data_IF_154705175982
#
_entry.id   IF_154705175982
#
_cell.length_a   1.000
_cell.length_b   1.000
_cell.length_c   1.000
_cell.angle_alpha   90.00
_cell.angle_beta   90.00
_cell.angle_gamma   90.00
#
_symmetry.space_group_name_H-M   'P 1'
#
loop_
_entity.id
_entity.type
_entity.pdbx_description
1 polymer ?
#
# COMPACT_ATOMS: atom_id res chain seq x y z
N UNK A 1 -68.99 28.23 40.62
CA UNK A 1 -68.91 26.69 39.70
C UNK A 1 -68.12 27.23 38.24
N UNK A 2 -68.36 28.22 37.66
CA UNK A 2 -68.04 28.07 36.37
C UNK A 2 -66.84 28.43 36.10
N UNK A 3 -65.99 29.09 36.86
CA UNK A 3 -64.81 28.79 37.18
C UNK A 3 -63.63 27.85 37.23
N UNK A 4 -64.06 26.95 37.92
CA UNK A 4 -63.75 25.68 38.53
C UNK A 4 -63.64 24.24 37.17
N UNK A 5 -64.52 25.19 36.34
CA UNK A 5 -65.23 24.20 34.60
C UNK A 5 -63.83 24.60 33.49
N UNK A 6 -63.81 26.18 33.63
CA UNK A 6 -62.94 26.54 32.85
C UNK A 6 -61.43 26.18 32.92
N UNK A 7 -60.63 25.57 34.49
CA UNK A 7 -59.75 25.36 34.31
C UNK A 7 -59.73 24.05 34.51
N UNK A 8 -60.66 22.98 34.53
CA UNK A 8 -60.31 21.80 34.34
C UNK A 8 -60.51 21.71 32.72
N UNK A 9 -60.64 22.58 31.75
CA UNK A 9 -60.99 22.47 30.40
C UNK A 9 -59.43 22.88 29.94
N UNK A 10 -59.06 23.65 30.48
CA UNK A 10 -57.62 24.02 30.54
C UNK A 10 -56.31 22.97 30.46
N UNK A 11 -56.79 22.75 31.90
CA UNK A 11 -55.88 21.08 32.25
C UNK A 11 -56.23 19.95 31.44
N UNK A 12 -57.42 19.47 30.55
CA UNK A 12 -57.46 19.04 30.07
C UNK A 12 -57.13 18.92 28.27
N UNK A 13 -56.67 20.13 27.75
CA UNK A 13 -56.07 20.49 27.12
C UNK A 13 -54.72 20.19 26.50
N UNK A 14 -54.15 20.89 28.25
CA UNK A 14 -52.72 20.99 28.12
C UNK A 14 -52.23 19.51 28.64
N UNK A 15 -53.31 18.68 28.72
CA UNK A 15 -52.80 16.96 28.92
C UNK A 15 -52.90 16.13 27.89
N UNK A 16 -53.47 16.53 26.84
CA UNK A 16 -53.43 16.21 25.44
C UNK A 16 -52.58 16.74 24.77
N UNK A 17 -52.35 17.73 25.05
CA UNK A 17 -51.00 18.25 24.06
C UNK A 17 -49.56 17.62 24.50
N UNK A 18 -49.60 17.46 25.97
CA UNK A 18 -48.33 17.01 26.59
C UNK A 18 -48.39 15.45 26.36
N UNK A 19 -49.61 14.94 26.37
CA UNK A 19 -49.24 13.54 25.71
C UNK A 19 -49.00 13.05 23.89
N UNK A 20 -49.23 14.17 23.34
CA UNK A 20 -48.89 14.01 21.76
C UNK A 20 -47.20 13.93 21.79
N UNK A 21 -47.12 14.82 22.53
CA UNK A 21 -45.52 15.36 22.69
C UNK A 21 -45.19 14.06 23.38
N UNK A 22 -45.27 13.76 24.28
CA UNK A 22 -44.21 12.20 24.60
C UNK A 22 -44.69 10.95 23.68
N UNK A 23 -45.68 10.97 23.14
CA UNK A 23 -45.59 10.24 21.87
C UNK A 23 -44.59 10.35 20.60
N UNK A 24 -44.51 11.77 20.81
CA UNK A 24 -43.56 12.10 19.48
C UNK A 24 -41.92 11.82 19.76
N UNK A 25 -41.93 12.36 21.52
CA UNK A 25 -40.55 12.29 21.92
C UNK A 25 -40.40 10.81 22.14
N UNK A 26 -41.07 9.73 22.17
CA UNK A 26 -41.11 8.21 22.31
C UNK A 26 -40.45 7.51 20.76
N UNK A 27 -41.19 8.29 19.78
CA UNK A 27 -40.57 7.94 18.71
C UNK A 27 -39.77 8.01 18.30
N UNK A 28 -39.34 9.43 18.26
CA UNK A 28 -37.74 9.94 18.57
C UNK A 28 -36.50 9.31 19.04
N UNK A 29 -37.41 8.74 19.84
CA UNK A 29 -36.07 7.75 20.85
C UNK A 29 -35.52 6.76 20.20
N UNK A 30 -37.33 5.55 19.98
CA UNK A 30 -37.03 4.38 19.26
C UNK A 30 -36.13 4.45 17.43
N UNK A 31 -36.36 6.02 17.03
CA UNK A 31 -35.22 6.07 15.92
C UNK A 31 -34.32 6.08 16.09
N UNK A 32 -33.42 6.66 17.22
CA UNK A 32 -32.55 6.70 17.69
C UNK A 32 -31.80 5.62 17.90
N UNK A 33 -32.45 4.62 18.77
CA UNK A 33 -32.46 3.34 19.24
C UNK A 33 -31.49 2.45 18.01
N UNK A 34 -32.67 2.68 17.47
CA UNK A 34 -32.57 1.92 15.89
C UNK A 34 -31.52 2.15 14.93
N UNK A 35 -31.07 3.69 14.83
CA UNK A 35 -29.87 4.30 14.60
C UNK A 35 -28.46 3.91 15.07
N UNK A 36 -28.69 3.56 16.79
CA UNK A 36 -27.70 3.62 17.36
C UNK A 36 -27.60 1.75 17.54
N UNK A 37 -28.06 0.95 17.12
CA UNK A 37 -27.99 -0.38 16.70
C UNK A 37 -27.49 -0.90 15.41
N UNK A 38 -27.98 0.03 14.62
CA UNK A 38 -27.09 0.13 13.34
C UNK A 38 -26.04 0.74 13.01
N UNK A 39 -24.99 1.30 13.99
CA UNK A 39 -24.06 1.99 13.46
C UNK A 39 -22.91 0.92 14.50
N UNK A 40 -23.75 0.44 15.58
CA UNK A 40 -22.56 -0.76 16.13
C UNK A 40 -22.59 -2.10 15.38
N UNK A 41 -23.58 -2.48 14.70
CA UNK A 41 -23.32 -3.69 13.62
C UNK A 41 -22.43 -3.26 12.51
N UNK A 42 -22.56 -1.68 12.07
CA UNK A 42 -21.50 -1.15 10.76
C UNK A 42 -20.24 -1.23 11.49
N UNK A 43 -19.80 -0.92 12.73
CA UNK A 43 -18.64 -0.81 13.67
C UNK A 43 -18.03 -2.11 13.72
N UNK A 44 -19.06 -3.54 14.07
CA UNK A 44 -18.44 -4.80 14.33
C UNK A 44 -17.63 -5.50 12.66
N UNK A 45 -19.18 -4.67 11.65
CA UNK A 45 -18.27 -5.52 10.50
C UNK A 45 -16.98 -4.81 9.94
N UNK A 46 -16.82 -3.83 10.16
CA UNK A 46 -15.39 -2.97 9.42
C UNK A 46 -14.28 -3.60 10.49
N UNK A 47 -14.71 -3.85 12.38
CA UNK A 47 -13.63 -4.66 12.70
C UNK A 47 -13.30 -6.16 12.37
N UNK A 48 -14.38 -6.91 11.83
CA UNK A 48 -13.75 -7.95 11.26
C UNK A 48 -13.38 -7.95 10.21
N UNK A 49 -13.78 -7.09 9.05
CA UNK A 49 -13.05 -6.70 7.63
C UNK A 49 -11.41 -6.25 8.26
N UNK A 50 -11.03 -5.07 8.86
CA UNK A 50 -9.57 -5.04 9.75
C UNK A 50 -8.71 -6.27 10.16
N UNK A 51 -9.54 -7.03 10.75
CA UNK A 51 -8.93 -8.42 11.21
C UNK A 51 -8.43 -9.38 10.49
N UNK A 52 -9.63 -9.47 9.71
CA UNK A 52 -8.89 -10.33 8.18
C UNK A 52 -8.01 -9.59 7.36
N UNK A 53 -8.13 -8.50 7.10
CA UNK A 53 -7.05 -7.78 6.01
C UNK A 53 -5.66 -7.92 6.95
N UNK A 54 -5.52 -7.66 8.04
CA UNK A 54 -4.70 -7.53 9.19
C UNK A 54 -4.07 -9.30 8.90
N UNK A 55 -4.76 -10.19 9.27
CA UNK A 55 -4.09 -11.71 8.54
C UNK A 55 -4.14 -11.92 7.25
N UNK A 56 -4.28 -11.58 6.36
CA UNK A 56 -4.03 -11.61 5.16
C UNK A 56 -2.57 -11.07 5.03
N UNK A 57 -2.88 -9.74 5.61
CA UNK A 57 -0.90 -9.07 5.62
C UNK A 57 0.28 -10.17 5.82
N UNK A 58 0.03 -10.65 7.27
CA UNK A 58 0.66 -11.41 8.39
C UNK A 58 0.95 -12.34 7.28
N UNK A 59 -0.08 -13.35 6.32
CA UNK A 59 0.26 -14.33 6.03
C UNK A 59 0.99 -14.33 4.54
N UNK A 60 0.49 -13.09 4.22
CA UNK A 60 1.97 -12.52 2.69
C UNK A 60 3.46 -12.50 2.94
N UNK A 61 3.86 -12.11 3.98
CA UNK A 61 4.92 -12.07 4.94
C UNK A 61 5.54 -13.13 5.31
N UNK A 62 5.11 -14.40 5.24
CA UNK A 62 5.62 -15.22 5.73
C UNK A 62 5.69 -16.72 4.32
N UNK A 63 6.31 -16.61 3.19
CA UNK A 63 6.54 -17.58 2.12
C UNK A 63 6.13 -19.00 2.43
N UNK A 64 7.21 -19.35 3.35
CA UNK A 64 6.75 -20.42 4.30
C UNK A 64 5.32 -21.31 4.81
N UNK A 65 4.90 -20.14 5.05
CA UNK A 65 3.11 -20.55 5.48
C UNK A 65 2.58 -21.11 4.33
N UNK A 66 2.54 -20.02 2.97
CA UNK A 66 1.74 -20.59 1.89
C UNK A 66 1.39 -22.01 1.15
N UNK A 67 1.83 -22.90 1.75
CA UNK A 67 1.73 -24.46 1.29
C UNK A 67 0.42 -24.88 2.08
N UNK A 68 0.30 -24.31 3.29
CA UNK A 68 -1.40 -25.10 4.11
C UNK A 68 -2.40 -24.28 3.43
N UNK A 69 -2.67 -24.11 2.76
CA UNK A 69 -3.76 -23.14 2.41
C UNK A 69 -4.67 -24.00 1.60
N UNK A 70 -5.90 -25.07 2.08
CA UNK A 70 -6.87 -25.45 2.01
C UNK A 70 -7.76 -24.93 1.25
N UNK A 71 -8.88 -25.20 0.71
CA UNK A 71 -9.54 -24.33 0.08
C UNK A 71 -10.34 -23.00 0.92
N UNK A 72 -10.13 -22.00 0.26
CA UNK A 72 -11.09 -21.10 1.85
C UNK A 72 -12.47 -21.31 1.82
N UNK A 73 -12.92 -21.95 2.43
CA UNK A 73 -14.13 -22.25 2.88
C UNK A 73 -14.87 -21.02 2.52
N UNK A 74 -16.23 -21.13 1.47
CA UNK A 74 -17.26 -20.21 1.07
C UNK A 74 -17.79 -19.93 2.03
N UNK A 75 -17.89 -18.25 2.34
CA UNK A 75 -18.28 -17.92 3.44
C UNK A 75 -19.71 -18.50 3.85
N UNK A 76 -19.86 -18.89 4.78
CA UNK A 76 -21.41 -19.48 5.33
C UNK A 76 -22.72 -17.72 4.88
N UNK A 77 -23.40 -18.02 4.75
CA UNK A 77 -24.11 -16.47 4.50
C UNK A 77 -24.37 -16.14 5.88
N UNK A 78 -23.73 -14.86 6.41
CA UNK A 78 -24.48 -14.52 7.96
C UNK A 78 -25.82 -14.87 7.85
N UNK A 79 -26.00 -15.93 9.08
CA UNK A 79 -27.14 -16.06 9.54
C UNK A 79 -27.90 -14.43 9.90
N UNK A 80 -29.24 -14.14 9.15
CA UNK A 80 -29.64 -13.00 9.49
C UNK A 80 -30.34 -12.95 11.06
N UNK A 81 -29.85 -12.19 11.68
CA UNK A 81 -30.49 -11.71 13.15
C UNK A 81 -31.67 -12.09 13.00
N UNK A 82 -32.25 -12.65 13.97
CA UNK A 82 -33.67 -13.17 14.22
C UNK A 82 -34.41 -11.71 14.72
N UNK A 83 -35.48 -11.58 13.58
CA UNK A 83 -36.02 -10.21 14.03
C UNK A 83 -36.37 -9.57 15.60
N UNK A 84 -36.27 -8.36 15.79
CA UNK A 84 -36.74 -7.52 16.93
C UNK A 84 -37.78 -8.52 18.55
N UNK A 85 -36.97 -8.82 19.11
CA UNK A 85 -37.09 -8.98 20.40
C UNK A 85 -38.02 -8.35 21.15
N UNK A 86 -39.31 -8.87 21.56
CA UNK A 86 -40.32 -8.00 21.91
C UNK A 86 -39.67 -7.06 22.98
N UNK A 87 -40.52 -5.88 23.02
CA UNK A 87 -40.28 -4.38 23.64
C UNK A 87 -39.92 -4.30 25.13
N UNK A 88 -38.96 -4.85 25.23
CA UNK A 88 -38.22 -4.72 26.72
C UNK A 88 -38.15 -3.21 26.87
N UNK A 89 -38.83 -2.74 28.50
CA UNK A 89 -39.03 -1.50 28.72
C UNK A 89 -37.75 -0.53 28.34
N UNK A 90 -38.37 0.50 27.72
CA UNK A 90 -37.12 1.46 27.14
C UNK A 90 -36.18 1.99 27.76
N UNK A 91 -35.27 1.87 28.33
CA UNK A 91 -34.72 2.62 29.52
C UNK A 91 -33.69 4.02 28.42
N UNK A 92 -34.28 4.57 28.65
CA UNK A 92 -33.18 5.60 27.91
C UNK A 92 -31.87 6.46 28.40
N UNK A 93 -31.95 5.99 29.96
CA UNK A 93 -31.00 6.26 30.75
C UNK A 93 -29.73 5.14 30.29
N UNK A 94 -29.75 4.32 29.57
CA UNK A 94 -28.50 3.83 29.43
C UNK A 94 -28.01 4.10 28.25
N UNK A 95 -29.13 5.12 26.90
CA UNK A 95 -28.50 5.43 26.09
C UNK A 95 -27.06 6.69 25.71
N UNK A 96 -27.44 7.56 26.74
CA UNK A 96 -25.91 8.26 26.70
C UNK A 96 -24.30 7.31 26.83
N UNK A 97 -24.65 6.05 27.82
CA UNK A 97 -23.49 4.87 28.05
C UNK A 97 -23.17 4.58 26.47
N UNK A 98 -24.37 4.03 25.72
CA UNK A 98 -24.26 3.53 24.46
C UNK A 98 -23.40 4.66 23.16
N UNK A 99 -23.82 5.56 23.24
CA UNK A 99 -23.35 6.37 22.83
C UNK A 99 -21.65 6.59 22.73
N UNK A 100 -21.30 6.92 24.15
CA UNK A 100 -19.84 7.10 24.51
C UNK A 100 -19.35 5.83 24.32
N UNK A 101 -19.73 4.73 24.00
CA UNK A 101 -18.89 3.38 24.02
C UNK A 101 -18.62 3.14 21.99
N UNK A 102 -19.78 3.39 21.73
CA UNK A 102 -19.50 4.03 20.35
C UNK A 102 -19.00 4.83 19.42
N UNK A 103 -18.74 5.71 20.07
CA UNK A 103 -17.36 6.92 20.01
C UNK A 103 -15.83 6.42 20.00
N UNK A 104 -16.01 5.63 21.39
CA UNK A 104 -14.30 5.12 21.34
C UNK A 104 -14.95 4.00 20.74
N UNK A 105 -15.47 3.10 20.28
CA UNK A 105 -14.85 2.22 19.20
C UNK A 105 -14.82 2.82 17.88
N UNK A 106 -15.39 3.72 17.41
CA UNK A 106 -15.36 4.59 15.80
C UNK A 106 -13.59 5.03 16.12
N UNK A 107 -12.97 5.55 17.08
CA UNK A 107 -12.11 6.13 17.62
C UNK A 107 -11.12 4.90 17.35
N UNK A 108 -11.11 4.02 18.03
CA UNK A 108 -10.49 2.96 18.03
C UNK A 108 -10.00 2.17 16.24
N UNK A 109 -11.28 2.20 15.81
CA UNK A 109 -11.66 1.88 14.36
C UNK A 109 -10.87 2.55 13.27
N UNK A 110 -11.01 3.85 13.64
CA UNK A 110 -10.33 5.12 12.76
C UNK A 110 -8.24 5.11 13.16
N UNK A 111 -8.01 4.78 14.54
CA UNK A 111 -7.16 4.28 14.33
C UNK A 111 -6.40 3.51 13.45
N UNK A 112 -7.31 2.03 13.85
CA UNK A 112 -6.68 1.05 12.94
C UNK A 112 -6.31 1.11 11.60
N UNK A 113 -8.10 1.40 11.03
CA UNK A 113 -7.46 1.87 9.47
C UNK A 113 -6.19 2.77 8.97
N UNK A 114 -6.13 3.91 10.26
CA UNK A 114 -4.83 4.45 9.44
C UNK A 114 -3.73 4.12 9.53
N UNK A 115 -3.50 2.66 10.91
CA UNK A 115 -2.02 2.39 10.82
C UNK A 115 -1.93 1.06 9.53
N UNK A 116 -3.32 0.32 9.05
CA UNK A 116 -3.16 0.04 8.19
C UNK A 116 -2.83 0.88 7.07
N UNK A 117 -3.82 1.65 6.69
CA UNK A 117 -3.28 2.32 5.42
C UNK A 117 -2.02 2.96 5.65
N UNK A 118 -0.95 2.89 6.29
CA UNK A 118 0.48 3.40 6.74
C UNK A 118 1.25 2.25 6.27
N UNK A 119 0.84 1.52 6.51
CA UNK A 119 1.19 -0.03 5.87
C UNK A 119 1.33 -0.22 4.93
N UNK A 120 0.30 0.08 3.69
CA UNK A 120 -0.39 -0.32 1.88
C UNK A 120 0.50 0.70 2.13
N UNK A 121 0.78 1.84 2.26
CA UNK A 121 2.14 2.65 1.05
C UNK A 121 3.19 2.83 1.50
N UNK A 122 3.49 2.11 2.47
CA UNK A 122 5.10 1.42 2.61
C UNK A 122 5.04 0.43 2.06
N UNK A 123 4.23 -0.51 2.01
CA UNK A 123 4.84 -1.56 1.01
C UNK A 123 4.76 -0.84 0.03
N UNK A 124 3.51 -0.58 -1.03
CA UNK A 124 3.52 -0.07 -2.20
C UNK A 124 5.11 0.61 -2.63
N UNK A 125 5.34 1.99 -1.58
CA UNK A 125 6.36 2.53 -1.45
C UNK A 125 7.81 1.65 -1.99
N UNK A 126 7.76 0.68 -1.23
CA UNK A 126 8.79 -0.43 -1.40
C UNK A 126 9.01 -1.23 -2.63
N UNK A 127 7.45 -2.01 -3.18
CA UNK A 127 7.32 -2.30 -4.46
C UNK A 127 7.52 -1.05 -5.68
N UNK A 128 7.38 0.27 -5.70
CA UNK A 128 8.07 0.76 -6.89
C UNK A 128 9.07 0.95 -6.28
N UNK A 129 10.06 1.20 -5.47
CA UNK A 129 11.15 0.96 -5.26
C UNK A 129 12.24 -0.21 -5.74
N UNK A 130 11.60 -0.71 -6.22
CA UNK A 130 12.28 -2.18 -6.05
C UNK A 130 12.36 -2.40 -7.83
N UNK A 131 13.51 -2.78 -8.19
CA UNK A 131 13.46 -2.98 -9.33
C UNK A 131 13.34 -4.49 -9.61
N UNK A 132 12.05 -4.35 -10.95
CA UNK A 132 11.63 -5.13 -11.58
C UNK A 132 11.79 -5.41 -12.95
N UNK A 133 11.64 -4.79 -13.65
CA UNK A 133 11.91 -4.92 -15.32
C UNK A 133 13.59 -4.73 -15.87
N UNK A 134 13.47 -5.24 -16.74
CA UNK A 134 14.54 -5.29 -17.45
C UNK A 134 15.32 -4.10 -17.47
N UNK A 135 16.15 -3.20 -17.83
CA UNK A 135 16.69 -1.87 -18.13
C UNK A 135 16.76 -1.68 -19.57
N UNK A 136 16.98 -2.81 -20.46
CA UNK A 136 16.71 -2.70 -21.87
C UNK A 136 16.79 -4.14 -22.59
N UNK A 137 16.38 -4.12 -23.26
CA UNK A 137 15.83 -5.31 -24.51
C UNK A 137 17.67 -5.59 -25.19
N UNK A 138 18.09 -7.07 -25.28
CA UNK A 138 19.02 -7.81 -25.62
C UNK A 138 19.06 -9.26 -25.28
N UNK A 139 20.16 -9.73 -25.25
CA UNK A 139 21.06 -10.77 -24.88
C UNK A 139 22.10 -10.30 -23.78
N UNK A 140 21.70 -11.13 -22.52
CA UNK A 140 22.99 -11.30 -21.39
C UNK A 140 24.01 -11.94 -21.88
N UNK A 141 25.05 -11.67 -22.23
CA UNK A 141 26.56 -11.91 -22.54
C UNK A 141 27.33 -12.06 -21.27
N UNK A 142 26.91 -11.38 -20.16
CA UNK A 142 27.59 -11.73 -19.33
C UNK A 142 27.32 -11.51 -17.19
N UNK A 143 27.11 -12.42 -16.69
CA UNK A 143 26.02 -12.64 -15.57
C UNK A 143 27.22 -12.14 -14.30
N UNK A 144 26.85 -11.61 -13.22
CA UNK A 144 26.93 -11.04 -12.64
C UNK A 144 28.12 -12.54 -11.43
N UNK A 145 29.34 -11.71 -10.80
CA UNK A 145 29.97 -12.81 -10.50
C UNK A 145 31.51 -13.06 -10.63
N UNK A 146 32.23 -14.06 -10.54
CA UNK A 146 33.62 -13.95 -10.82
C UNK A 146 33.76 -14.44 -11.75
N UNK A 147 34.44 -13.76 -12.81
CA UNK A 147 34.97 -14.17 -14.33
C UNK A 147 36.48 -14.03 -14.64
N UNK A 148 37.08 -14.52 -15.65
CA UNK A 148 38.07 -13.69 -16.22
C UNK A 148 37.63 -12.35 -16.77
N UNK A 149 38.45 -11.52 -16.70
CA UNK A 149 38.49 -10.13 -17.39
C UNK A 149 39.11 -10.49 -18.37
N UNK A 150 38.15 -9.89 -19.64
CA UNK A 150 38.48 -9.97 -21.20
C UNK A 150 39.41 -9.15 -21.62
N UNK A 151 40.26 -8.91 -20.48
CA UNK A 151 41.51 -7.84 -20.91
C UNK A 151 42.35 -8.80 -20.37
N UNK A 152 43.00 -8.78 -19.21
CA UNK A 152 44.03 -9.15 -18.00
C UNK A 152 43.41 -10.67 -18.37
N UNK A 153 42.85 -11.47 -18.66
CA UNK A 153 42.74 -12.71 -18.64
C UNK A 153 42.65 -13.20 -17.00
N UNK A 154 42.97 -12.31 -15.79
CA UNK A 154 42.93 -12.64 -14.30
C UNK A 154 40.99 -12.25 -14.04
N UNK A 155 41.34 -13.03 -12.74
CA UNK A 155 39.95 -13.54 -12.34
C UNK A 155 39.39 -12.23 -11.52
N UNK A 156 38.33 -11.73 -12.24
CA UNK A 156 37.79 -10.36 -11.39
C UNK A 156 36.45 -10.79 -11.13
N UNK A 157 35.85 -9.70 -10.20
CA UNK A 157 34.58 -9.70 -9.66
C UNK A 157 33.54 -8.84 -10.82
N UNK A 158 32.79 -8.99 -11.39
CA UNK A 158 31.66 -8.72 -12.15
C UNK A 158 30.69 -7.81 -11.38
N UNK A 159 30.43 -7.24 -11.18
CA UNK A 159 29.44 -6.53 -9.88
C UNK A 159 28.22 -6.02 -10.47
N UNK A 160 27.70 -6.51 -12.25
CA UNK A 160 26.40 -6.24 -12.81
C UNK A 160 26.71 -7.50 -13.36
N UNK A 161 25.21 -7.14 -14.45
CA UNK A 161 25.27 -8.09 -15.92
C UNK A 161 25.56 -7.03 -16.88
N UNK A 162 25.89 -7.64 -18.20
CA UNK A 162 26.22 -6.96 -19.10
C UNK A 162 25.23 -7.74 -20.28
N UNK A 163 24.41 -6.51 -21.12
CA UNK A 163 23.28 -7.04 -21.79
C UNK A 163 23.71 -6.46 -23.49
N UNK A 164 24.41 -7.54 -24.12
CA UNK A 164 24.50 -7.03 -25.18
C UNK A 164 22.67 -6.56 -26.44
N UNK A 165 23.71 -5.47 -27.10
CA UNK A 165 22.14 -4.66 -27.66
C UNK A 165 22.91 -3.77 -28.67
N UNK A 166 22.29 -2.99 -29.70
CA UNK A 166 22.48 -2.11 -30.63
C UNK A 166 23.08 -0.64 -29.80
N UNK A 167 23.95 0.07 -30.26
CA UNK A 167 23.99 1.48 -29.73
C UNK A 167 22.77 2.37 -29.96
N UNK A 168 22.58 2.75 -29.06
CA UNK A 168 21.38 3.78 -28.76
C UNK A 168 20.21 3.11 -28.57
N UNK A 169 20.21 2.06 -28.39
CA UNK A 169 18.83 1.13 -27.53
C UNK A 169 18.89 2.09 -26.05
N UNK A 170 17.48 2.36 -26.48
CA UNK A 170 16.60 3.09 -24.63
C UNK A 170 17.18 2.02 -23.79
N UNK A 171 17.40 2.72 -22.61
CA UNK A 171 17.74 2.15 -21.51
C UNK A 171 16.62 2.69 -20.25
N UNK A 172 15.77 2.01 -19.89
CA UNK A 172 14.68 2.68 -19.14
C UNK A 172 15.24 2.23 -17.73
N UNK A 173 14.86 3.17 -16.56
CA UNK A 173 15.02 2.94 -14.83
C UNK A 173 13.71 1.76 -15.02
N UNK A 174 14.29 0.15 -13.94
CA UNK A 174 13.50 -0.46 -13.18
C UNK A 174 12.61 -0.04 -12.32
N UNK A 175 12.61 0.62 -11.53
CA UNK A 175 11.78 1.06 -10.56
C UNK A 175 11.79 2.49 -10.39
N UNK A 176 11.11 3.24 -9.53
CA UNK A 176 11.03 4.76 -9.02
C UNK A 176 12.19 5.30 -8.32
N UNK A 177 12.65 6.62 -8.70
CA UNK A 177 13.91 6.53 -8.15
C UNK A 177 14.14 8.64 -8.13
N UNK A 178 15.41 9.10 -7.64
CA UNK A 178 15.88 9.86 -8.04
C UNK A 178 17.59 10.24 -8.43
N UNK A 179 17.69 10.45 -9.66
CA UNK A 179 18.88 11.03 -10.41
C UNK A 179 20.22 10.95 -9.06
N UNK A 180 21.19 10.51 -8.91
CA UNK A 180 22.04 10.47 -7.80
C UNK A 180 23.82 10.79 -8.57
N UNK A 181 23.55 10.46 -9.95
CA UNK A 181 24.65 10.68 -10.60
C UNK A 181 24.96 10.13 -11.90
N UNK A 182 24.91 12.00 -12.76
CA UNK A 182 25.02 11.53 -14.42
C UNK A 182 26.22 11.52 -15.00
N UNK A 183 27.64 11.09 -15.18
CA UNK A 183 28.18 11.56 -15.42
C UNK A 183 29.26 10.43 -15.91
N UNK A 184 31.03 11.13 -16.52
CA UNK A 184 31.92 10.06 -16.86
C UNK A 184 32.77 9.80 -15.67
N UNK A 185 32.95 7.84 -15.70
CA UNK A 185 33.27 7.83 -14.35
C UNK A 185 34.52 6.34 -15.33
N UNK A 186 35.62 6.51 -14.96
CA UNK A 186 36.54 5.76 -14.98
C UNK A 186 36.76 4.20 -16.49
N UNK A 187 36.23 3.04 -16.27
CA UNK A 187 36.35 1.76 -16.60
C UNK A 187 34.68 1.60 -17.32
N UNK A 188 34.21 2.44 -16.48
CA UNK A 188 32.04 2.47 -16.92
C UNK A 188 31.70 3.54 -18.27
N UNK A 189 32.73 4.33 -18.19
CA UNK A 189 32.75 5.49 -19.42
C UNK A 189 31.56 6.31 -18.66
N UNK A 190 30.50 6.53 -19.65
CA UNK A 190 29.17 7.40 -19.03
C UNK A 190 27.95 6.58 -17.89
N UNK A 191 28.35 7.08 -17.15
CA UNK A 191 27.66 6.26 -15.96
C UNK A 191 26.27 7.04 -15.98
N UNK A 192 25.43 6.49 -15.39
CA UNK A 192 23.74 6.89 -14.64
C UNK A 192 24.26 6.34 -13.33
N UNK A 193 23.37 6.72 -12.43
CA UNK A 193 23.15 5.67 -10.72
C UNK A 193 21.86 6.34 -10.47
N UNK A 194 20.40 5.87 -10.39
CA UNK A 194 19.79 6.26 -9.89
C UNK A 194 19.62 5.45 -8.42
N UNK A 195 18.99 6.31 -7.25
CA UNK A 195 18.48 6.41 -6.34
C UNK A 195 16.97 5.80 -5.77
N UNK A 196 16.67 4.32 -5.43
CA UNK A 196 15.53 3.95 -5.55
C UNK A 196 14.35 4.09 -4.29
N UNK A 197 15.54 4.32 -3.14
CA UNK A 197 15.18 4.47 -1.63
C UNK A 197 15.43 3.01 -1.15
N UNK A 198 15.13 3.05 0.06
CA UNK A 198 15.57 1.75 1.07
C UNK A 198 16.83 1.05 0.89
N UNK A 199 17.69 1.62 0.66
CA UNK A 199 19.39 1.85 0.07
C UNK A 199 19.37 1.00 -1.03
N UNK A 200 18.36 0.89 -1.93
CA UNK A 200 18.52 0.17 -3.39
C UNK A 200 19.08 1.74 -4.57
N UNK A 201 20.15 0.98 -5.10
CA UNK A 201 20.68 1.86 -6.18
C UNK A 201 21.17 0.91 -7.34
N UNK A 202 20.36 1.32 -8.43
CA UNK A 202 20.93 0.94 -9.90
C UNK A 202 22.14 1.77 -10.61
N UNK A 203 22.72 1.14 -11.15
CA UNK A 203 23.83 1.81 -12.00
C UNK A 203 24.04 1.38 -13.56
N UNK A 204 24.18 2.17 -14.38
CA UNK A 204 23.83 1.90 -15.62
C UNK A 204 25.80 2.65 -16.53
N UNK A 205 25.63 1.30 -16.99
CA UNK A 205 27.71 2.22 -17.19
C UNK A 205 27.50 1.53 -19.11
N UNK A 206 28.59 2.49 -19.77
CA UNK A 206 29.20 2.42 -21.05
C UNK A 206 28.20 3.30 -22.01
N UNK A 207 27.64 3.87 -21.61
CA UNK A 207 26.32 4.55 -22.21
C UNK A 207 26.41 5.26 -22.88
N UNK A 208 25.65 6.08 -24.61
CA UNK A 208 26.27 6.47 -25.48
C UNK A 208 25.72 8.10 -24.71
N UNK A 209 24.56 8.28 -23.85
CA UNK A 209 23.80 9.50 -23.85
C UNK A 209 23.13 9.03 -23.08
N UNK A 210 23.18 10.25 -21.89
CA UNK A 210 22.25 10.02 -20.74
C UNK A 210 21.05 11.12 -20.95
N UNK A 211 19.91 11.23 -20.49
CA UNK A 211 18.59 12.32 -20.88
C UNK A 211 18.41 12.93 -19.75
N UNK A 212 18.46 12.42 -18.42
CA UNK A 212 17.97 12.79 -17.37
C UNK A 212 19.48 13.61 -17.01
N UNK A 213 18.68 14.61 -15.29
CA UNK A 213 20.01 14.94 -14.80
C UNK A 213 19.86 14.49 -13.36
N UNK A 214 21.18 14.95 -12.74
CA UNK A 214 21.09 14.96 -11.27
C UNK A 214 20.03 15.45 -10.77
N UNK A 215 19.25 14.93 -9.72
CA UNK A 215 18.33 15.27 -8.95
C UNK A 215 16.55 14.85 -9.35
N UNK A 216 16.67 14.43 -11.28
CA UNK A 216 15.65 14.25 -11.70
C UNK A 216 14.62 12.98 -11.00
N UNK A 217 13.46 13.00 -10.71
CA UNK A 217 13.01 12.27 -10.06
C UNK A 217 12.43 11.22 -11.47
N UNK A 218 12.52 9.77 -11.54
CA UNK A 218 11.96 8.83 -12.47
C UNK A 218 10.71 7.94 -11.81
N UNK A 219 10.36 7.51 -12.92
CA UNK A 219 9.41 6.68 -12.65
C UNK A 219 9.89 5.20 -13.53
N UNK A 220 8.84 4.05 -12.91
CA UNK A 220 9.39 2.88 -13.15
C UNK A 220 9.04 2.34 -15.15
N UNK A 221 10.13 2.42 -16.01
CA UNK A 221 9.93 2.16 -17.36
C UNK A 221 10.29 3.81 -18.20
N UNK A 222 10.89 4.78 -17.45
CA UNK A 222 11.08 6.15 -17.93
C UNK A 222 12.11 6.07 -18.90
N UNK A 223 12.63 5.92 -20.03
CA UNK A 223 13.66 6.09 -21.03
C UNK A 223 14.73 7.43 -20.33
N UNK A 224 15.57 7.04 -19.33
CA UNK A 224 16.91 7.66 -18.39
C UNK A 224 18.09 8.02 -19.65
N UNK A 225 18.77 7.13 -20.89
CA UNK A 225 19.54 6.57 -21.31
C UNK A 225 19.50 5.95 -22.61
N UNK A 226 21.01 5.65 -23.34
CA UNK A 226 20.64 5.32 -23.97
C UNK A 226 22.24 4.43 -24.74
N UNK A 227 22.11 2.63 -24.83
CA UNK A 227 23.18 1.89 -24.61
C UNK A 227 24.57 2.59 -25.64
N UNK A 228 25.59 2.31 -25.25
CA UNK A 228 26.90 2.75 -26.28
C UNK A 228 27.52 1.93 -25.67
N UNK A 229 29.01 2.31 -26.36
CA UNK A 229 30.19 1.81 -26.09
C UNK A 229 31.54 1.97 -25.52
N UNK A 230 31.43 3.23 -24.33
CA UNK A 230 32.06 4.25 -23.77
C UNK A 230 33.05 3.79 -22.52
N UNK A 231 34.17 4.12 -22.41
CA UNK A 231 34.88 3.35 -21.67
C UNK A 231 35.78 2.37 -21.60
N UNK A 232 35.88 1.33 -21.02
CA UNK A 232 36.30 0.16 -21.14
C UNK A 232 35.34 -0.74 -21.76
N UNK A 233 34.43 -1.22 -22.94
CA UNK A 233 33.95 -1.88 -23.38
C UNK A 233 34.79 -2.58 -24.84
N UNK A 234 34.30 -3.77 -24.93
CA UNK A 234 34.21 -4.50 -26.07
C UNK A 234 33.48 -4.74 -27.36
N UNK A 235 32.33 -4.21 -27.32
CA UNK A 235 31.36 -3.97 -28.00
C UNK A 235 29.95 -3.29 -27.22
N UNK A 236 29.31 -2.53 -28.49
CA UNK A 236 28.07 -1.89 -27.64
C UNK A 236 26.97 -2.86 -26.80
N UNK A 237 27.26 -2.82 -25.68
CA UNK A 237 26.14 -3.30 -24.46
C UNK A 237 25.71 -2.09 -23.22
N UNK A 238 25.18 -2.70 -22.30
CA UNK A 238 24.65 -1.78 -21.01
C UNK A 238 25.56 -2.54 -20.13
N UNK A 239 26.07 -1.95 -19.38
CA UNK A 239 26.72 -2.81 -18.02
C UNK A 239 25.46 -2.25 -16.78
N UNK A 240 24.37 -3.23 -16.06
CA UNK A 240 23.53 -2.40 -15.31
C UNK A 240 24.32 -3.50 -13.70
N UNK A 241 24.08 -2.72 -12.67
CA UNK A 241 24.47 -3.04 -11.20
C UNK A 241 23.05 -3.07 -10.70
N UNK A 242 22.68 -3.93 -9.64
CA UNK A 242 21.86 -3.58 -8.71
C UNK A 242 23.06 -3.56 -7.31
N UNK A 243 22.50 -2.11 -7.00
CA UNK A 243 23.25 -2.27 -5.06
C UNK A 243 22.23 -1.75 -4.14
N UNK A 244 22.61 -2.94 -2.80
CA UNK A 244 21.89 -3.06 -1.68
C UNK A 244 22.73 -2.39 -0.90
N UNK A 245 22.40 -1.33 -0.20
CA UNK A 245 22.75 -0.72 1.27
C UNK A 245 24.47 -0.76 0.46
N UNK A 246 24.64 -0.38 -1.04
CA UNK A 246 26.50 -0.25 -1.11
C UNK A 246 26.73 -1.05 -1.59
N UNK A 247 26.34 -2.41 -1.20
CA UNK A 247 26.74 -3.64 -1.64
C UNK A 247 26.65 -4.11 -3.19
N UNK A 248 26.66 -4.49 -4.19
CA UNK A 248 26.50 -5.00 -5.45
C UNK A 248 26.12 -6.31 -5.25
N UNK A 249 24.40 -6.76 -5.70
CA UNK A 249 23.67 -7.82 -5.50
C UNK A 249 23.73 -7.98 -7.02
N UNK A 250 23.33 -10.05 -7.41
CA UNK A 250 22.86 -9.84 -8.87
C UNK A 250 21.90 -9.60 -9.14
N UNK A 251 21.40 -8.94 -10.13
CA UNK A 251 20.37 -8.04 -10.94
C UNK A 251 18.98 -8.95 -11.43
N UNK A 252 19.25 -10.35 -11.97
CA UNK A 252 18.39 -11.35 -11.96
C UNK A 252 17.47 -11.92 -10.54
N UNK A 253 17.77 -11.43 -9.65
CA UNK A 253 17.19 -11.96 -8.17
C UNK A 253 16.11 -10.74 -8.48
N UNK A 254 16.01 -9.36 -9.17
CA UNK A 254 15.10 -8.59 -9.03
C UNK A 254 14.20 -8.29 -9.85
N UNK A 255 14.42 -8.67 -11.32
CA UNK A 255 14.08 -8.90 -12.13
C UNK A 255 12.68 -9.70 -12.39
N UNK A 256 11.96 -9.62 -12.99
CA UNK A 256 10.70 -10.50 -12.58
C UNK A 256 10.44 -10.66 -14.06
N UNK A 257 10.11 -12.06 -14.54
CA UNK A 257 10.04 -12.56 -15.86
C UNK A 257 8.53 -12.55 -16.43
#
# INVERSE_FOLDING_TARGET
TIGHYVTLLGASGENSVLKEENAQLRSQVLLVQEKVAHISATLDRVERFDAKLRTAVTTLQDPERNLAIGPVGTPEPDAVPAGPAPAAEQNVSGLPGRLGSLETEAARQEQSLRELQEYFDDQRSLLASTPSIWPTRGWVTSDFGTRLDPYSAERQMHEGLDVATPHGQPVQTPSDGVVVFAGVEGGYGKVLVIDHGYGVKTRYGHLSEVFVRLGDRVKRGDKVAAVGNTGKSTGPHLHYEVRVNGIPENPRKFILE
#
